data_IF_959430381219
#
_entry.id   IF_959430381219
#
_cell.length_a   1.000
_cell.length_b   1.000
_cell.length_c   1.000
_cell.angle_alpha   90.00
_cell.angle_beta   90.00
_cell.angle_gamma   90.00
#
_symmetry.space_group_name_H-M   'P 1'
#
loop_
_entity.id
_entity.type
_entity.pdbx_description
1 polymer ?
#
# COMPACT_ATOMS: atom_id res chain seq x y z
N UNK A 1 62.75 -29.77 40.67
CA UNK A 1 62.25 -28.75 41.31
C UNK A 1 61.66 -28.00 39.74
N UNK A 2 60.40 -27.86 39.32
CA UNK A 2 59.87 -26.70 38.77
C UNK A 2 60.73 -25.98 37.65
N UNK A 3 59.65 -25.95 36.19
CA UNK A 3 58.87 -26.37 36.11
C UNK A 3 58.92 -25.68 34.51
N UNK A 4 58.41 -26.22 33.36
CA UNK A 4 57.52 -25.79 32.27
C UNK A 4 56.36 -25.83 31.88
N UNK A 5 56.36 -24.33 31.44
CA UNK A 5 54.84 -23.69 31.37
C UNK A 5 55.03 -22.67 30.50
N UNK A 6 55.13 -22.34 29.13
CA UNK A 6 53.99 -22.31 28.37
C UNK A 6 54.14 -21.27 27.95
N UNK A 7 54.57 -20.95 26.46
CA UNK A 7 54.26 -19.81 25.75
C UNK A 7 52.53 -19.40 25.24
N UNK A 8 51.70 -19.00 26.00
CA UNK A 8 50.57 -18.73 25.62
C UNK A 8 49.76 -18.00 24.48
N UNK A 9 50.25 -18.20 23.00
CA UNK A 9 49.39 -17.49 22.12
C UNK A 9 48.20 -17.15 21.63
N UNK A 10 48.21 -15.98 22.25
CA UNK A 10 46.52 -15.22 22.63
C UNK A 10 46.38 -15.29 20.74
N UNK A 11 45.87 -16.07 20.35
CA UNK A 11 45.27 -15.97 18.97
C UNK A 11 43.55 -15.21 19.35
N UNK A 12 43.82 -13.84 19.21
CA UNK A 12 42.28 -13.37 19.72
C UNK A 12 42.09 -13.98 18.12
N UNK A 13 40.97 -14.45 18.08
CA UNK A 13 40.14 -15.02 16.75
C UNK A 13 38.97 -13.53 16.71
N UNK A 14 39.29 -12.62 15.82
CA UNK A 14 38.10 -11.27 15.51
C UNK A 14 37.22 -12.74 14.80
N UNK A 15 36.21 -12.86 15.52
CA UNK A 15 34.55 -13.66 14.66
C UNK A 15 34.70 -12.27 14.69
N UNK A 16 34.78 -11.70 13.29
CA UNK A 16 34.06 -10.11 12.41
C UNK A 16 32.65 -10.99 12.43
N UNK A 17 31.85 -10.39 13.58
CA UNK A 17 30.51 -10.79 13.34
C UNK A 17 29.88 -9.77 12.09
N UNK A 18 29.74 -10.54 11.12
CA UNK A 18 29.70 -10.27 10.03
C UNK A 18 27.36 -10.23 9.94
N UNK A 19 27.25 -8.85 10.39
CA UNK A 19 26.12 -8.95 10.92
C UNK A 19 24.82 -9.66 9.87
N UNK A 20 24.11 -10.41 9.60
CA UNK A 20 23.08 -10.66 8.85
C UNK A 20 22.14 -9.77 7.85
N UNK A 21 22.77 -9.79 6.64
CA UNK A 21 21.75 -8.78 6.00
C UNK A 21 20.10 -8.73 5.96
N UNK A 22 19.91 -7.68 6.51
CA UNK A 22 18.21 -7.27 7.13
C UNK A 22 17.88 -6.64 6.16
N UNK A 23 16.34 -6.70 5.69
CA UNK A 23 15.57 -5.39 4.70
C UNK A 23 15.54 -4.65 5.49
N UNK A 24 15.19 -4.50 6.80
CA UNK A 24 15.14 -3.36 7.40
C UNK A 24 16.12 -2.56 7.64
N UNK A 25 17.55 -3.46 7.62
CA UNK A 25 18.30 -2.13 7.75
C UNK A 25 18.61 -1.32 6.53
N UNK A 26 18.08 -0.09 6.67
CA UNK A 26 18.64 0.75 5.44
C UNK A 26 19.85 0.80 4.76
N UNK A 27 21.24 0.30 5.30
CA UNK A 27 22.29 0.37 4.46
C UNK A 27 22.04 -0.52 3.73
N UNK A 28 21.76 -2.25 4.12
CA UNK A 28 21.67 -3.30 3.71
C UNK A 28 20.56 -3.27 2.10
N UNK A 29 19.40 -2.60 2.60
CA UNK A 29 18.20 -2.46 1.69
C UNK A 29 19.50 -1.19 0.28
N UNK A 30 19.50 -0.03 0.81
CA UNK A 30 20.40 0.81 -0.27
C UNK A 30 21.48 0.22 -0.86
N UNK A 31 22.32 -0.65 -0.19
CA UNK A 31 23.27 -1.56 -0.62
C UNK A 31 23.03 -2.04 -1.89
N UNK A 32 21.97 -3.31 -1.67
CA UNK A 32 21.01 -4.02 -2.57
C UNK A 32 20.53 -3.00 -3.84
N UNK A 33 19.80 -2.28 -3.95
CA UNK A 33 18.89 -1.05 -4.65
C UNK A 33 20.31 -0.21 -5.48
N UNK A 34 21.51 -0.60 -5.49
CA UNK A 34 22.49 0.36 -6.02
C UNK A 34 22.51 0.17 -7.56
N UNK A 35 22.73 0.24 -8.37
CA UNK A 35 23.28 0.04 -10.23
C UNK A 35 24.85 0.04 -9.26
N UNK A 36 25.06 -1.44 -9.86
CA UNK A 36 26.48 -1.93 -9.90
C UNK A 36 26.85 -2.63 -11.08
N UNK A 37 27.72 -3.43 -11.50
CA UNK A 37 28.71 -4.25 -12.51
C UNK A 37 28.36 -5.62 -12.04
N UNK A 38 28.00 -5.79 -10.98
CA UNK A 38 27.52 -7.46 -10.32
C UNK A 38 26.17 -6.67 -9.78
N UNK A 39 24.76 -7.02 -10.62
CA UNK A 39 23.74 -6.66 -9.63
C UNK A 39 23.39 -6.74 -8.11
N UNK A 40 23.41 -7.97 -7.78
CA UNK A 40 23.41 -8.38 -6.76
C UNK A 40 24.55 -8.28 -5.50
N UNK A 41 25.45 -7.05 -5.87
CA UNK A 41 26.22 -6.69 -5.19
C UNK A 41 25.49 -5.93 -3.85
N UNK A 42 25.85 -5.85 -2.72
CA UNK A 42 24.81 -5.44 -1.66
C UNK A 42 24.06 -5.98 -1.00
N UNK A 43 23.30 -6.84 -1.71
CA UNK A 43 22.20 -7.94 -1.15
C UNK A 43 22.58 -8.92 -0.74
N UNK A 44 21.54 -9.96 -0.25
CA UNK A 44 21.20 -10.59 0.68
C UNK A 44 21.45 -12.36 -1.08
N UNK A 45 22.11 -12.55 -1.33
CA UNK A 45 22.59 -13.23 -2.87
C UNK A 45 21.95 -14.93 -2.60
N UNK A 46 22.06 -15.50 -1.42
CA UNK A 46 21.03 -16.89 -1.72
C UNK A 46 19.38 -16.68 -0.88
N UNK A 47 18.79 -15.10 -1.28
CA UNK A 47 17.91 -14.90 -1.08
C UNK A 47 17.29 -13.96 -2.35
N UNK A 48 18.08 -13.23 -2.94
CA UNK A 48 17.64 -12.27 -4.06
C UNK A 48 17.89 -12.66 -5.22
N UNK A 49 16.54 -12.90 -6.30
CA UNK A 49 16.32 -13.22 -7.33
C UNK A 49 16.90 -11.56 -7.81
N UNK A 50 17.25 -11.48 -8.90
CA UNK A 50 17.25 -10.44 -9.83
C UNK A 50 16.71 -9.95 -11.15
N UNK A 51 15.78 -9.12 -11.84
CA UNK A 51 14.99 -9.20 -12.59
C UNK A 51 15.71 -8.16 -13.69
N UNK A 52 15.36 -8.35 -15.09
CA UNK A 52 15.78 -7.25 -16.02
C UNK A 52 15.24 -7.48 -16.93
N UNK A 53 14.29 -6.68 -17.45
CA UNK A 53 13.55 -6.51 -18.99
C UNK A 53 14.75 -6.52 -20.49
N UNK A 54 15.56 -6.19 -20.49
CA UNK A 54 16.70 -6.51 -20.94
C UNK A 54 17.20 -7.93 -21.29
N UNK A 55 17.43 -8.33 -20.22
CA UNK A 55 17.94 -9.68 -20.10
C UNK A 55 19.23 -10.55 -20.39
N UNK A 56 20.04 -8.94 -19.54
CA UNK A 56 21.82 -9.44 -19.69
C UNK A 56 22.33 -9.85 -19.01
N UNK A 57 22.57 -9.60 -17.62
CA UNK A 57 22.62 -11.48 -16.83
C UNK A 57 22.18 -11.61 -15.94
N UNK A 58 20.47 -11.25 -16.30
CA UNK A 58 19.43 -12.08 -15.76
C UNK A 58 18.78 -13.20 -15.63
N UNK A 59 18.01 -13.88 -14.55
CA UNK A 59 17.95 -15.35 -15.13
C UNK A 59 16.61 -14.92 -15.11
N UNK A 60 15.80 -13.38 -15.00
CA UNK A 60 14.21 -13.20 -15.01
C UNK A 60 14.10 -12.03 -15.89
N UNK A 61 13.33 -12.29 -16.94
CA UNK A 61 12.93 -10.83 -17.92
C UNK A 61 11.58 -10.24 -17.16
N UNK A 62 10.97 -10.85 -16.63
CA UNK A 62 9.72 -10.61 -15.56
C UNK A 62 9.37 -10.69 -14.30
N UNK A 63 8.88 -9.75 -14.11
CA UNK A 63 8.91 -9.89 -12.19
C UNK A 63 7.68 -11.02 -12.02
N UNK A 64 6.65 -10.94 -12.54
CA UNK A 64 5.85 -12.17 -12.56
C UNK A 64 6.45 -13.55 -12.83
N UNK A 65 7.58 -13.87 -13.42
CA UNK A 65 8.44 -14.61 -13.61
C UNK A 65 9.15 -15.33 -12.76
N UNK A 66 10.09 -14.19 -11.82
CA UNK A 66 10.46 -14.37 -11.08
C UNK A 66 10.18 -14.34 -9.45
N UNK A 67 9.03 -14.23 -9.23
CA UNK A 67 7.36 -14.12 -8.32
C UNK A 67 7.19 -15.78 -8.62
N UNK A 68 6.78 -16.20 -9.56
CA UNK A 68 6.26 -17.35 -10.15
C UNK A 68 7.53 -18.96 -9.61
N UNK A 69 8.68 -18.95 -9.67
CA UNK A 69 9.68 -19.30 -9.29
C UNK A 69 10.16 -19.47 -7.84
N UNK A 70 9.42 -18.05 -7.16
CA UNK A 70 10.07 -19.02 -5.56
C UNK A 70 8.91 -19.63 -5.08
N UNK A 71 9.63 -20.87 -3.98
CA UNK A 71 9.55 -22.31 -3.88
C UNK A 71 8.26 -21.50 -2.53
N UNK A 72 6.83 -22.32 -2.23
CA UNK A 72 5.79 -22.03 -1.55
C UNK A 72 6.00 -22.67 -0.07
N UNK A 73 6.96 -22.08 0.36
CA UNK A 73 7.62 -22.17 2.00
C UNK A 73 7.51 -20.98 2.89
N UNK A 74 7.59 -21.41 3.53
CA UNK A 74 7.99 -19.54 4.52
C UNK A 74 8.86 -18.95 4.40
N UNK A 75 9.74 -19.34 3.90
CA UNK A 75 11.50 -18.66 3.88
C UNK A 75 11.07 -17.11 3.02
N UNK A 76 12.32 -16.19 3.46
CA UNK A 76 12.01 -15.05 3.06
C UNK A 76 12.78 -15.00 1.49
N UNK A 77 12.27 -14.12 0.57
CA UNK A 77 12.72 -14.03 -0.58
C UNK A 77 12.29 -12.77 -1.00
N UNK A 78 13.85 -12.16 -1.79
CA UNK A 78 13.99 -10.46 -2.43
C UNK A 78 13.93 -10.56 -3.88
N UNK A 79 13.33 -9.65 -4.91
CA UNK A 79 13.34 -10.03 -5.73
C UNK A 79 13.66 -8.11 -6.03
N UNK A 80 15.29 -8.30 -6.70
CA UNK A 80 15.73 -7.16 -7.00
C UNK A 80 15.29 -6.52 -8.48
N UNK A 81 14.72 -5.40 -9.04
CA UNK A 81 14.26 -5.39 -9.97
C UNK A 81 15.10 -4.14 -10.54
N UNK A 82 15.46 -4.60 -11.89
CA UNK A 82 16.56 -3.15 -12.49
C UNK A 82 15.46 -2.55 -13.14
N UNK A 83 15.97 -0.98 -13.10
CA UNK A 83 15.33 0.18 -13.54
C UNK A 83 14.93 -0.31 -15.27
N UNK A 84 13.43 -0.09 -15.80
CA UNK A 84 12.80 -0.42 -16.97
C UNK A 84 11.31 -0.32 -16.69
N UNK A 85 10.60 -0.41 -17.51
CA UNK A 85 8.89 -0.61 -18.25
C UNK A 85 8.71 -2.25 -17.64
N UNK A 86 7.57 -2.59 -17.49
CA UNK A 86 7.48 -3.87 -16.90
C UNK A 86 6.24 -4.05 -17.27
N UNK A 87 5.60 -4.47 -19.07
CA UNK A 87 4.34 -4.79 -19.11
C UNK A 87 3.96 -5.97 -18.67
N UNK A 88 3.18 -6.12 -17.34
CA UNK A 88 2.70 -7.34 -17.03
C UNK A 88 2.28 -6.82 -15.82
N UNK A 89 1.00 -8.33 -15.17
CA UNK A 89 0.15 -7.87 -13.81
C UNK A 89 1.15 -8.90 -13.14
N UNK A 90 1.17 -8.71 -11.93
CA UNK A 90 2.25 -9.23 -11.13
C UNK A 90 1.45 -9.97 -9.94
N UNK A 91 1.12 -11.45 -9.64
CA UNK A 91 0.24 -11.81 -8.57
C UNK A 91 1.20 -12.95 -7.45
N UNK A 92 1.50 -12.64 -6.22
CA UNK A 92 1.94 -12.74 -5.43
C UNK A 92 0.78 -14.04 -4.45
N UNK A 93 0.86 -15.19 -4.78
CA UNK A 93 0.06 -16.50 -3.76
C UNK A 93 0.50 -16.71 -2.75
N UNK A 94 1.92 -16.94 -2.82
CA UNK A 94 2.89 -17.53 -1.46
C UNK A 94 2.26 -16.84 -0.24
N UNK A 95 2.97 -17.93 1.06
CA UNK A 95 2.37 -17.35 2.37
C UNK A 95 3.55 -16.64 3.13
N UNK A 96 5.36 -17.01 2.49
CA UNK A 96 6.34 -16.82 3.16
C UNK A 96 6.56 -14.84 2.90
N UNK A 97 7.34 -14.48 3.73
CA UNK A 97 7.63 -13.13 3.67
C UNK A 97 8.58 -13.10 2.01
N UNK A 98 8.10 -11.53 1.17
CA UNK A 98 8.43 -11.76 -0.39
C UNK A 98 8.63 -10.18 -0.31
N UNK A 99 9.87 -9.90 -0.58
CA UNK A 99 10.19 -8.57 -1.16
C UNK A 99 10.42 -7.97 -2.55
N UNK A 100 9.85 -7.13 -3.52
CA UNK A 100 10.20 -6.09 -4.37
C UNK A 100 11.23 -5.05 -4.09
N UNK A 101 12.10 -4.81 -4.69
CA UNK A 101 13.16 -3.72 -4.25
C UNK A 101 13.10 -3.26 -5.93
N UNK A 102 12.88 -1.95 -6.06
CA UNK A 102 13.70 -1.69 -7.61
C UNK A 102 14.72 -0.73 -7.44
N UNK A 103 15.72 -1.00 -8.46
CA UNK A 103 16.70 -0.53 -8.64
C UNK A 103 16.36 1.06 -8.56
N UNK A 104 17.31 2.20 -7.40
CA UNK A 104 17.65 3.38 -7.69
C UNK A 104 18.75 4.02 -7.07
N UNK A 105 18.75 4.80 -7.30
CA UNK A 105 19.85 6.01 -6.68
C UNK A 105 19.54 6.65 -5.66
N UNK A 106 18.31 6.77 -5.33
CA UNK A 106 17.70 7.89 -4.90
C UNK A 106 16.32 7.18 -3.78
N UNK A 107 17.07 6.39 -2.88
CA UNK A 107 16.44 4.81 -2.26
C UNK A 107 15.05 6.08 -1.34
N UNK A 108 15.46 7.04 -1.12
CA UNK A 108 14.55 8.15 0.02
C UNK A 108 13.59 9.05 -1.34
N UNK A 109 13.67 9.01 -1.43
CA UNK A 109 12.40 9.56 -2.60
C UNK A 109 12.50 8.74 -3.85
N UNK A 110 10.18 8.85 -3.63
CA UNK A 110 9.42 7.81 -4.58
C UNK A 110 9.66 9.02 -5.92
N UNK A 111 10.04 9.97 -5.86
CA UNK A 111 10.26 10.62 -7.61
C UNK A 111 10.85 10.23 -8.43
N UNK A 112 11.49 9.85 -8.02
CA UNK A 112 13.42 9.30 -8.70
C UNK A 112 12.93 7.88 -9.50
N UNK A 113 12.05 7.41 -8.42
CA UNK A 113 11.42 5.62 -8.89
C UNK A 113 11.82 5.80 -10.38
N UNK A 114 12.45 4.25 -11.01
CA UNK A 114 12.86 4.44 -12.72
C UNK A 114 12.44 2.79 -12.79
N UNK A 115 11.85 2.05 -11.82
CA UNK A 115 10.94 0.57 -12.20
C UNK A 115 9.51 0.82 -12.29
N UNK A 116 8.85 0.34 -13.28
CA UNK A 116 7.42 0.58 -13.56
C UNK A 116 7.45 -0.72 -14.06
N UNK A 117 6.19 -0.95 -13.11
CA UNK A 117 5.20 -2.38 -13.58
C UNK A 117 3.97 -1.80 -14.57
N UNK A 118 3.71 -2.01 -15.39
CA UNK A 118 2.66 -1.53 -15.91
C UNK A 118 1.69 -2.19 -16.54
N UNK A 119 0.51 -2.27 -17.00
CA UNK A 119 -0.96 -2.65 -16.74
C UNK A 119 -2.14 -1.86 -17.58
N UNK A 120 -2.91 -2.60 -18.42
CA UNK A 120 -3.41 -1.77 -19.00
C UNK A 120 -5.21 -2.36 -19.19
N UNK A 121 -6.07 -2.40 -17.76
CA UNK A 121 -7.86 -2.62 -17.96
C UNK A 121 -8.41 -1.99 -17.31
N UNK A 122 -9.76 -2.36 -17.50
CA UNK A 122 -10.56 -1.46 -17.35
C UNK A 122 -11.77 -2.93 -17.06
N UNK A 123 -12.39 -2.69 -15.61
CA UNK A 123 -13.67 -3.72 -15.29
C UNK A 123 -14.35 -3.89 -16.71
N UNK A 124 -15.09 -4.84 -16.92
CA UNK A 124 -15.85 -5.13 -18.21
C UNK A 124 -16.85 -6.11 -18.03
N UNK A 125 -18.08 -6.25 -18.21
CA UNK A 125 -19.39 -7.07 -17.97
C UNK A 125 -18.97 -8.36 -17.91
N UNK A 126 -18.99 -9.00 -16.76
CA UNK A 126 -18.84 -10.65 -16.64
C UNK A 126 -17.84 -10.39 -16.00
N UNK A 127 -16.92 -9.53 -15.66
CA UNK A 127 -15.47 -9.96 -15.07
C UNK A 127 -15.58 -8.91 -13.95
N UNK A 128 -14.93 -9.89 -12.65
CA UNK A 128 -14.65 -8.69 -11.51
C UNK A 128 -13.33 -8.02 -11.33
N UNK A 129 -13.65 -6.80 -11.05
CA UNK A 129 -12.32 -5.52 -11.34
C UNK A 129 -10.88 -5.95 -11.10
N UNK A 130 -10.89 -7.04 -9.85
CA UNK A 130 -9.73 -7.29 -9.92
C UNK A 130 -9.18 -8.03 -10.54
N UNK A 131 -9.50 -8.46 -11.70
CA UNK A 131 -8.93 -8.54 -13.09
C UNK A 131 -7.58 -7.54 -13.62
N UNK A 132 -8.38 -6.37 -13.66
CA UNK A 132 -7.41 -5.04 -13.75
C UNK A 132 -6.07 -5.04 -13.17
N UNK A 133 -6.02 -5.52 -11.53
CA UNK A 133 -4.74 -5.08 -11.08
C UNK A 133 -3.32 -5.07 -11.61
N UNK A 134 -2.82 -4.06 -11.53
CA UNK A 134 -1.58 -4.18 -11.99
C UNK A 134 -0.52 -5.15 -11.35
N UNK A 135 -0.86 -4.97 -9.61
CA UNK A 135 0.18 -5.98 -8.40
C UNK A 135 -2.03 -6.55 -7.42
N UNK A 136 -1.27 -7.70 -7.71
CA UNK A 136 -2.35 -8.67 -6.53
C UNK A 136 -1.56 -9.10 -5.37
N UNK A 137 -1.81 -9.28 -4.39
CA UNK A 137 -1.28 -10.03 -3.27
C UNK A 137 -2.50 -10.49 -2.46
N UNK A 138 -2.68 -12.16 -3.00
CA UNK A 138 -3.86 -12.70 -2.54
C UNK A 138 -3.61 -14.18 -2.22
N UNK A 139 -4.19 -14.89 -1.39
CA UNK A 139 -3.52 -16.11 -1.17
C UNK A 139 -4.27 -16.98 -2.58
N UNK A 140 -5.44 -16.61 -3.12
CA UNK A 140 -5.78 -17.26 -4.10
C UNK A 140 -6.77 -16.09 -5.10
N UNK A 141 -7.18 -16.55 -6.14
CA UNK A 141 -8.02 -15.75 -6.94
C UNK A 141 -9.76 -15.26 -6.16
N UNK A 142 -10.20 -16.40 -5.31
CA UNK A 142 -11.62 -15.92 -4.58
C UNK A 142 -11.22 -14.93 -3.57
N UNK A 143 -10.22 -14.78 -2.67
CA UNK A 143 -9.66 -13.89 -1.91
C UNK A 143 -9.52 -12.61 -2.32
N UNK A 144 -8.67 -12.78 -3.75
CA UNK A 144 -8.94 -11.22 -4.38
C UNK A 144 -10.00 -10.23 -5.06
N UNK A 145 -11.20 -11.30 -4.97
CA UNK A 145 -12.47 -10.56 -5.74
C UNK A 145 -12.95 -9.54 -5.17
N UNK A 146 -13.19 -8.49 -5.84
CA UNK A 146 -13.75 -7.25 -5.18
C UNK A 146 -15.30 -7.36 -4.97
N UNK A 147 -16.09 -8.08 -6.39
CA UNK A 147 -17.67 -8.20 -6.02
C UNK A 147 -18.11 -6.75 -6.02
N UNK A 148 -19.35 -7.09 -6.82
CA UNK A 148 -20.12 -5.31 -6.63
C UNK A 148 -21.02 -5.12 -5.61
N UNK A 149 -21.44 -3.78 -5.38
CA UNK A 149 -22.48 -3.59 -4.55
C UNK A 149 -22.38 -3.93 -3.05
N UNK A 150 -22.62 -3.38 -1.81
CA UNK A 150 -22.40 -3.17 -0.74
C UNK A 150 -21.41 -4.13 0.19
N UNK A 151 -21.40 -5.36 -0.04
CA UNK A 151 -20.74 -6.41 0.57
C UNK A 151 -19.74 -7.22 -0.27
N UNK A 152 -19.75 -7.25 -1.30
CA UNK A 152 -19.01 -7.33 -2.46
C UNK A 152 -18.77 -9.10 -2.27
N UNK A 153 -17.71 -9.42 -2.85
CA UNK A 153 -17.47 -10.86 -3.37
C UNK A 153 -17.63 -12.07 -1.93
N UNK A 154 -17.98 -12.82 -2.03
CA UNK A 154 -17.72 -13.79 -0.48
C UNK A 154 -16.44 -14.43 -0.89
N UNK A 155 -15.98 -14.60 0.14
CA UNK A 155 -14.27 -15.68 0.49
C UNK A 155 -15.06 -16.90 1.16
N UNK A 156 -14.83 -18.05 0.45
CA UNK A 156 -14.96 -19.15 1.08
C UNK A 156 -14.12 -19.31 2.48
N UNK A 157 -15.60 -19.64 3.19
CA UNK A 157 -14.72 -20.35 4.84
C UNK A 157 -13.52 -21.25 4.39
N UNK A 158 -12.80 -21.07 5.31
CA UNK A 158 -11.26 -21.82 5.31
C UNK A 158 -9.88 -21.16 4.26
N UNK A 159 -10.56 -20.39 3.85
CA UNK A 159 -9.11 -19.49 2.66
C UNK A 159 -8.23 -19.09 3.45
N UNK A 160 -6.98 -19.55 3.45
CA UNK A 160 -5.66 -19.50 4.11
C UNK A 160 -5.70 -18.12 4.35
N UNK A 161 -5.02 -17.32 5.50
CA UNK A 161 -4.05 -16.74 4.85
C UNK A 161 -2.97 -16.59 3.84
N UNK A 162 -2.55 -15.17 2.73
CA UNK A 162 -1.83 -15.46 2.16
C UNK A 162 -0.48 -14.76 2.78
N UNK A 163 0.17 -13.89 1.95
CA UNK A 163 1.71 -13.46 2.28
C UNK A 163 1.34 -12.65 3.59
N UNK A 164 2.55 -12.86 4.67
CA UNK A 164 2.41 -12.84 5.84
C UNK A 164 3.35 -11.06 6.16
N UNK A 165 4.32 -10.79 4.69
CA UNK A 165 4.77 -10.23 5.00
C UNK A 165 5.43 -9.41 3.90
N UNK A 166 4.25 -9.10 2.87
CA UNK A 166 4.79 -8.17 1.37
C UNK A 166 5.22 -6.91 1.40
N UNK A 167 6.60 -7.12 0.76
CA UNK A 167 7.06 -5.52 0.99
C UNK A 167 7.49 -5.09 -0.34
N UNK A 168 7.24 -3.89 -0.68
CA UNK A 168 8.03 -3.28 -1.75
C UNK A 168 8.62 -1.64 -1.71
N UNK A 169 10.06 -1.32 -2.19
CA UNK A 169 10.37 -0.22 -1.89
C UNK A 169 10.81 0.13 -3.58
N UNK A 170 11.09 1.44 -3.33
CA UNK A 170 11.04 2.18 -5.04
C UNK A 170 10.38 1.90 -6.29
N UNK A 171 9.48 0.98 -6.68
CA UNK A 171 9.07 1.13 -7.70
C UNK A 171 7.49 1.40 -7.89
N UNK A 172 6.88 1.58 -9.37
CA UNK A 172 5.88 1.89 -9.37
C UNK A 172 4.73 0.99 -9.79
N UNK A 173 3.91 0.82 -9.71
CA UNK A 173 2.02 0.20 -10.07
C UNK A 173 1.42 0.69 -10.39
N UNK A 174 1.33 0.81 -11.96
CA UNK A 174 0.64 1.42 -13.35
C UNK A 174 -0.33 0.85 -14.05
N UNK A 175 -1.90 1.39 -13.73
CA UNK A 175 -3.34 0.86 -14.73
C UNK A 175 -2.60 2.12 -15.84
N UNK A 176 -2.88 1.99 -16.83
CA UNK A 176 -2.77 2.94 -17.44
C UNK A 176 -3.51 2.78 -18.96
N UNK A 177 -4.87 2.41 -18.81
CA UNK A 177 -5.85 1.98 -19.32
C UNK A 177 -6.09 3.62 -20.26
N UNK A 178 -6.67 4.43 -19.28
CA UNK A 178 -7.16 5.56 -19.94
C UNK A 178 -7.02 6.78 -19.16
N UNK A 179 -6.62 8.03 -19.54
CA UNK A 179 -5.97 9.29 -19.25
C UNK A 179 -7.44 9.70 -18.39
N UNK A 180 -8.52 9.36 -18.26
CA UNK A 180 -9.33 9.81 -16.80
C UNK A 180 -10.24 8.02 -16.31
N UNK A 181 -11.22 8.93 -15.26
CA UNK A 181 -12.15 7.71 -14.69
C UNK A 181 -12.89 7.28 -16.09
N UNK A 182 -13.05 5.96 -16.66
CA UNK A 182 -13.77 5.15 -17.57
C UNK A 182 -14.72 4.52 -17.02
N UNK A 183 -13.82 3.58 -15.76
CA UNK A 183 -13.99 1.96 -14.82
C UNK A 183 -13.37 1.66 -14.27
N UNK A 184 -13.44 0.96 -12.94
CA UNK A 184 -12.37 0.63 -12.24
C UNK A 184 -11.15 -0.03 -12.96
N UNK A 185 -10.41 0.48 -12.40
CA UNK A 185 -8.59 0.20 -13.20
C UNK A 185 -7.76 0.06 -11.92
N UNK A 186 -7.69 -1.22 -11.47
CA UNK A 186 -6.76 -1.44 -9.93
C UNK A 186 -5.08 -1.17 -10.53
N UNK A 187 -4.33 -0.23 -9.49
CA UNK A 187 -3.17 -0.56 -9.50
C UNK A 187 -2.71 -1.31 -8.46
N UNK A 188 -3.43 -1.65 -7.70
CA UNK A 188 -2.94 -2.64 -6.23
C UNK A 188 -4.70 -3.34 -5.73
N UNK A 189 -4.56 -4.61 -5.45
CA UNK A 189 -5.38 -5.49 -4.99
C UNK A 189 -4.84 -6.30 -4.24
N UNK A 190 -4.94 -5.96 -2.80
CA UNK A 190 -4.46 -6.82 -1.41
C UNK A 190 -5.71 -7.12 -0.69
N UNK A 191 -5.54 -8.55 -0.42
CA UNK A 191 -6.29 -9.30 0.28
C UNK A 191 -6.25 -10.37 0.86
N UNK A 192 -6.52 -10.70 2.09
CA UNK A 192 -6.00 -12.12 3.06
C UNK A 192 -4.20 -11.57 3.29
N UNK A 193 -3.65 -11.10 3.14
CA UNK A 193 -1.90 -10.18 3.48
C UNK A 193 -1.74 -9.18 4.12
N UNK A 194 -0.63 -9.19 4.44
CA UNK A 194 -0.13 -8.10 4.85
C UNK A 194 0.81 -7.39 3.89
N UNK A 195 0.52 -6.24 3.71
CA UNK A 195 1.67 -5.34 2.70
C UNK A 195 1.91 -4.12 3.50
N UNK A 196 3.38 -3.96 3.10
CA UNK A 196 3.87 -2.87 3.35
C UNK A 196 4.56 -2.21 1.78
N UNK A 197 4.31 -0.72 1.16
CA UNK A 197 4.71 0.31 0.35
C UNK A 197 5.01 0.96 0.75
N UNK A 198 6.75 1.06 0.40
CA UNK A 198 7.55 2.44 0.74
C UNK A 198 8.12 2.85 -0.21
N UNK A 199 8.11 3.92 -0.57
CA UNK A 199 8.51 4.60 -2.05
C UNK A 199 7.56 4.63 -3.10
N UNK A 200 6.75 3.65 -2.72
CA UNK A 200 6.15 3.49 -3.95
C UNK A 200 4.75 3.84 -4.48
N UNK A 201 4.91 4.08 -5.84
CA UNK A 201 3.86 4.88 -6.16
C UNK A 201 2.96 3.86 -7.14
N UNK A 202 1.61 4.32 -7.12
CA UNK A 202 0.74 3.72 -7.55
C UNK A 202 -0.34 4.83 -8.33
N UNK A 203 -0.42 4.25 -9.43
CA UNK A 203 -1.04 5.19 -10.39
C UNK A 203 -2.37 4.43 -11.48
N UNK A 204 -3.32 5.18 -11.14
CA UNK A 204 -4.98 4.74 -12.04
C UNK A 204 -5.64 5.96 -11.49
N UNK A 205 -6.95 6.02 -12.37
CA UNK A 205 -7.88 6.75 -12.08
C UNK A 205 -9.04 6.38 -11.27
N UNK A 206 -10.05 5.11 -11.68
CA UNK A 206 -10.90 5.15 -10.53
C UNK A 206 -10.35 3.73 -10.03
N UNK A 207 -10.47 3.06 -8.74
CA UNK A 207 -10.51 2.44 -7.72
C UNK A 207 -9.21 2.05 -8.19
N UNK A 208 -8.37 2.69 -7.57
CA UNK A 208 -6.92 2.66 -8.03
C UNK A 208 -6.17 1.77 -6.55
N UNK A 209 -6.54 1.48 -5.61
CA UNK A 209 -6.06 0.86 -4.54
C UNK A 209 -7.35 -0.06 -3.59
N UNK A 210 -7.24 -1.17 -3.95
CA UNK A 210 -8.16 -1.83 -3.86
C UNK A 210 -7.30 -2.79 -2.12
N UNK A 211 -8.00 -2.41 -0.91
CA UNK A 211 -7.91 -3.51 0.19
C UNK A 211 -8.85 -4.18 0.39
N UNK A 212 -9.06 -5.46 0.34
CA UNK A 212 -9.66 -6.38 0.44
C UNK A 212 -10.00 -6.95 2.16
N UNK A 213 -10.91 -7.97 1.70
CA UNK A 213 -11.24 -8.78 3.22
C UNK A 213 -9.74 -9.26 4.21
N UNK A 214 -9.76 -9.12 5.19
CA UNK A 214 -8.25 -9.02 6.02
C UNK A 214 -7.07 -8.89 5.42
N UNK A 215 -6.97 -7.85 3.99
CA UNK A 215 -6.08 -7.08 3.98
C UNK A 215 -5.39 -5.96 5.07
N UNK A 216 -3.95 -6.00 5.15
CA UNK A 216 -3.56 -4.84 6.09
C UNK A 216 -2.86 -4.46 4.92
N UNK A 217 -2.93 -2.86 5.21
CA UNK A 217 -2.13 -2.07 3.84
C UNK A 217 -1.57 -0.75 4.83
N UNK A 218 0.08 -0.92 4.57
CA UNK A 218 1.05 0.37 5.37
C UNK A 218 1.41 0.81 4.29
N UNK A 219 1.39 2.21 3.65
CA UNK A 219 2.34 3.36 3.04
C UNK A 219 2.46 4.23 3.49
N UNK A 220 4.47 4.41 3.06
CA UNK A 220 4.75 5.44 3.53
C UNK A 220 5.76 6.02 2.80
N UNK A 221 5.45 7.41 2.51
CA UNK A 221 6.96 7.95 1.59
C UNK A 221 6.38 7.98 0.43
N UNK A 222 4.83 7.83 -0.22
CA UNK A 222 4.96 7.07 -1.75
C UNK A 222 3.99 8.15 -2.12
N UNK A 223 3.86 7.91 -3.66
CA UNK A 223 2.42 8.55 -3.76
C UNK A 223 1.81 7.66 -4.49
N UNK A 224 0.06 7.97 -4.29
CA UNK A 224 -0.79 7.36 -4.69
C UNK A 224 -1.35 8.69 -5.26
N UNK A 225 -2.01 8.49 -6.95
CA UNK A 225 -2.58 8.99 -7.69
C UNK A 225 -3.49 8.37 -8.60
N UNK A 226 -5.25 8.96 -7.94
CA UNK A 226 -6.21 8.45 -9.03
C UNK A 226 -7.62 10.05 -9.09
N UNK A 227 -8.51 9.48 -9.27
CA UNK A 227 -9.74 10.13 -9.55
C UNK A 227 -10.97 10.15 -8.81
N UNK A 228 -11.68 8.87 -9.10
CA UNK A 228 -12.31 8.13 -8.57
C UNK A 228 -12.42 6.97 -7.65
N UNK A 229 -12.84 6.98 -5.99
CA UNK A 229 -13.06 6.35 -5.35
C UNK A 229 -11.58 5.65 -5.04
N UNK A 230 -9.97 6.30 -5.14
CA UNK A 230 -9.23 5.26 -5.42
C UNK A 230 -8.74 5.06 -4.11
N UNK A 231 -8.85 4.97 -3.13
CA UNK A 231 -8.64 4.74 -2.27
C UNK A 231 -10.30 4.01 -1.94
N UNK A 232 -10.31 2.50 -2.26
CA UNK A 232 -11.84 1.16 -1.40
C UNK A 232 -11.40 -0.08 -1.58
N UNK A 233 -12.26 -0.82 -0.80
CA UNK A 233 -12.57 -1.82 -0.12
C UNK A 233 -13.07 -2.04 1.17
N UNK A 234 -12.57 -3.13 2.17
CA UNK A 234 -12.76 -3.66 3.11
C UNK A 234 -11.81 -3.60 4.19
N UNK A 235 -10.67 -4.17 4.07
CA UNK A 235 -9.36 -4.06 4.84
C UNK A 235 -8.86 -3.23 5.86
N UNK A 236 -8.05 -3.14 6.34
CA UNK A 236 -7.33 -1.91 7.02
C UNK A 236 -6.00 -1.15 5.91
N UNK A 237 -6.19 -0.25 5.62
CA UNK A 237 -5.36 1.00 4.94
C UNK A 237 -4.57 1.53 6.20
N UNK A 238 -3.20 1.90 6.49
CA UNK A 238 -2.99 3.18 7.14
C UNK A 238 -1.51 3.55 6.10
N UNK A 239 -2.47 4.69 5.63
CA UNK A 239 -1.41 6.03 4.78
C UNK A 239 -0.98 6.98 5.13
N UNK A 240 0.84 7.33 5.46
CA UNK A 240 1.54 7.95 6.42
C UNK A 240 2.68 8.74 5.29
N UNK A 241 2.53 9.99 5.43
CA UNK A 241 3.68 10.49 4.98
C UNK A 241 3.36 10.73 3.15
N UNK A 242 2.63 10.54 2.97
CA UNK A 242 2.49 9.91 1.53
C UNK A 242 1.54 11.14 0.50
N UNK A 243 2.05 11.20 -0.63
CA UNK A 243 1.39 12.14 -1.07
C UNK A 243 0.53 11.40 -2.50
N UNK A 244 -0.77 12.21 -1.87
CA UNK A 244 -2.10 12.04 -2.61
C UNK A 244 -2.83 12.84 -3.02
N UNK A 245 -2.33 12.57 -4.71
CA UNK A 245 -2.47 13.44 -6.27
C UNK A 245 -3.98 13.37 -6.70
N UNK A 246 -4.62 14.50 -6.72
CA UNK A 246 -5.92 14.35 -7.30
C UNK A 246 -5.91 14.43 -9.11
N UNK A 247 -6.28 13.81 -9.51
CA UNK A 247 -6.27 13.42 -10.82
C UNK A 247 -7.47 14.27 -11.76
N UNK A 248 -8.34 14.43 -10.81
CA UNK A 248 -9.66 14.94 -11.14
C UNK A 248 -10.48 14.57 -9.75
N UNK A 249 -11.96 15.37 -9.85
CA UNK A 249 -12.35 14.78 -8.55
C UNK A 249 -13.72 13.76 -9.10
N UNK A 250 -14.19 12.75 -8.56
CA UNK A 250 -14.82 11.56 -9.10
C UNK A 250 -15.04 11.01 -7.70
N UNK A 251 -16.53 10.80 -7.17
CA UNK A 251 -16.55 10.38 -6.28
C UNK A 251 -16.34 10.62 -4.85
N UNK A 252 -15.57 10.40 -4.17
CA UNK A 252 -14.22 10.65 -3.17
C UNK A 252 -12.83 9.96 -3.39
N UNK A 253 -12.18 10.81 -2.06
CA UNK A 253 -10.62 10.02 -2.62
C UNK A 253 -10.62 8.43 -1.85
N UNK A 254 -11.53 8.87 -0.68
CA UNK A 254 -12.13 7.58 -0.14
C UNK A 254 -13.24 6.55 -0.27
N UNK A 255 -13.77 5.61 -0.96
CA UNK A 255 -14.47 4.75 -0.41
C UNK A 255 -14.75 3.56 -0.08
N UNK A 256 -14.93 3.44 1.66
CA UNK A 256 -14.61 2.28 1.87
C UNK A 256 -15.92 1.60 2.10
N UNK A 257 -16.23 0.05 2.60
CA UNK A 257 -17.43 -0.47 3.00
C UNK A 257 -16.66 -1.16 4.41
N UNK A 258 -17.52 -1.17 5.65
CA UNK A 258 -17.21 -1.99 6.39
C UNK A 258 -17.85 -3.37 6.37
N UNK A 259 -17.16 -4.29 7.12
CA UNK A 259 -18.01 -5.67 7.26
C UNK A 259 -17.70 -6.15 8.20
N UNK A 260 -19.26 -7.15 8.34
CA UNK A 260 -19.17 -7.92 9.21
C UNK A 260 -18.65 -8.80 9.63
N UNK A 261 -17.53 -8.64 10.70
CA UNK A 261 -16.70 -10.23 11.08
C UNK A 261 -17.33 -10.40 11.79
N UNK A 262 -16.85 -11.37 12.82
CA UNK A 262 -17.61 -12.01 13.95
C UNK A 262 -16.84 -11.73 15.10
N UNK A 263 -15.49 -10.93 14.77
CA UNK A 263 -14.87 -10.00 15.71
C UNK A 263 -15.25 -8.43 15.85
N UNK A 264 -14.67 -8.03 16.86
CA UNK A 264 -14.47 -6.42 16.40
C UNK A 264 -13.59 -5.83 15.80
N UNK A 265 -14.02 -5.04 14.82
CA UNK A 265 -12.50 -4.48 13.68
C UNK A 265 -12.60 -3.23 13.98
N UNK A 266 -11.66 -2.79 13.13
CA UNK A 266 -11.29 -1.57 12.72
C UNK A 266 -11.07 -1.15 11.74
N UNK A 267 -11.59 -1.79 10.49
CA UNK A 267 -11.32 -1.87 9.02
C UNK A 267 -11.98 -0.69 8.69
N UNK A 268 -10.89 0.00 7.85
CA UNK A 268 -10.91 1.33 7.31
C UNK A 268 -9.62 2.11 6.89
N UNK A 269 -9.65 3.44 6.50
CA UNK A 269 -8.52 3.77 5.36
C UNK A 269 -8.25 4.68 6.66
N UNK A 270 -6.98 5.52 6.86
CA UNK A 270 -6.24 6.26 7.95
C UNK A 270 -5.08 6.87 6.95
N UNK A 271 -5.58 7.73 6.57
CA UNK A 271 -5.08 9.23 5.88
C UNK A 271 -4.12 9.96 6.75
N UNK A 272 -3.15 9.93 7.25
CA UNK A 272 -1.93 10.16 8.64
C UNK A 272 -0.94 11.03 7.57
N UNK A 273 -1.02 12.33 8.46
CA UNK A 273 0.55 12.96 8.24
C UNK A 273 0.92 13.32 6.70
N UNK A 274 -0.41 13.35 5.98
CA UNK A 274 0.01 13.12 4.25
C UNK A 274 -0.44 14.08 3.59
N UNK A 275 -0.19 14.57 2.40
CA UNK A 275 -0.71 15.84 1.41
C UNK A 275 -2.11 15.20 0.53
N UNK A 276 -2.63 16.13 0.56
CA UNK A 276 -3.93 15.74 -0.62
C UNK A 276 -3.62 16.90 -1.53
N UNK A 277 -3.33 16.91 -3.02
CA UNK A 277 -3.00 17.93 -3.74
C UNK A 277 -3.75 17.57 -5.25
N UNK A 278 -4.15 18.54 -5.68
CA UNK A 278 -4.08 18.49 -7.51
C UNK A 278 -2.81 17.80 -7.99
N UNK A 279 -3.02 16.71 -9.00
CA UNK A 279 -2.32 16.35 -9.66
C UNK A 279 -1.23 16.93 -10.50
N UNK A 280 -1.24 18.19 -10.85
CA UNK A 280 -1.07 19.26 -11.46
C UNK A 280 -1.62 20.73 -11.78
N UNK A 281 -0.49 21.51 -12.37
CA UNK A 281 -1.08 22.87 -12.01
C UNK A 281 -2.57 23.49 -12.43
N UNK A 282 -2.53 22.66 -14.39
CA UNK A 282 -3.65 22.61 -14.98
C UNK A 282 -5.12 22.63 -14.31
N UNK A 283 -5.16 20.83 -13.58
CA UNK A 283 -6.30 20.75 -13.42
C UNK A 283 -6.53 21.55 -11.66
N UNK A 284 -5.52 21.95 -11.15
CA UNK A 284 -5.70 22.89 -9.73
C UNK A 284 -6.54 23.74 -10.08
N UNK A 285 -7.29 24.90 -10.82
CA UNK A 285 -8.05 25.90 -10.69
C UNK A 285 -9.56 25.38 -11.00
N UNK A 286 -9.46 24.25 -11.77
CA UNK A 286 -10.89 23.18 -12.49
C UNK A 286 -11.55 22.83 -10.86
N UNK A 287 -10.41 22.06 -10.17
CA UNK A 287 -11.06 21.42 -9.40
C UNK A 287 -11.34 21.71 -7.65
N UNK A 288 -10.98 23.13 -7.79
CA UNK A 288 -10.84 24.16 -6.35
C UNK A 288 -12.07 23.96 -5.53
N UNK A 289 -12.43 23.29 -5.09
CA UNK A 289 -13.24 23.26 -3.86
C UNK A 289 -14.63 22.13 -4.35
N UNK A 290 -14.02 21.48 -5.23
CA UNK A 290 -15.08 19.89 -5.47
C UNK A 290 -14.86 18.92 -5.40
N UNK A 291 -13.33 18.35 -5.32
CA UNK A 291 -13.10 17.16 -4.63
C UNK A 291 -13.59 16.95 -3.73
N UNK A 292 -14.18 15.00 -2.97
CA UNK A 292 -14.66 15.04 -1.20
C UNK A 292 -13.42 14.10 -0.96
N UNK A 293 -13.53 13.82 0.41
CA UNK A 293 -12.54 12.92 1.21
C UNK A 293 -13.00 11.65 0.85
N UNK A 294 -13.90 11.56 0.65
CA UNK A 294 -14.67 10.35 0.15
C UNK A 294 -16.68 10.25 0.63
N UNK A 295 -16.47 8.79 0.20
CA UNK A 295 -18.10 8.35 0.09
C UNK A 295 -18.49 7.06 1.43
N UNK A 296 -19.39 7.02 1.76
CA UNK A 296 -19.93 5.51 2.43
C UNK A 296 -19.88 4.36 1.08
N UNK A 297 -19.15 3.61 0.54
CA UNK A 297 -19.45 2.34 -0.02
C UNK A 297 -20.57 1.57 0.49
N UNK A 298 -20.57 1.82 2.02
CA UNK A 298 -21.36 0.81 3.11
C UNK A 298 -21.57 1.80 3.96
N UNK A 299 -23.16 1.63 4.79
CA UNK A 299 -23.06 2.70 5.86
C UNK A 299 -21.97 2.64 6.97
N UNK A 300 -21.20 1.12 7.18
CA UNK A 300 -20.48 0.76 7.87
C UNK A 300 -18.57 1.25 7.49
N UNK A 301 -19.07 2.62 6.50
CA UNK A 301 -17.80 2.85 6.24
C UNK A 301 -16.55 3.51 7.39
N UNK A 302 -15.24 3.47 7.25
CA UNK A 302 -14.69 4.28 8.46
C UNK A 302 -13.33 4.77 7.07
N UNK A 303 -13.13 6.02 7.60
CA UNK A 303 -12.17 7.00 6.67
C UNK A 303 -11.76 8.07 7.81
N UNK A 304 -11.01 8.08 8.20
CA UNK A 304 -10.20 9.31 8.59
C UNK A 304 -8.78 9.47 8.30
N UNK A 305 -9.20 11.05 8.16
CA UNK A 305 -8.15 12.05 7.37
C UNK A 305 -7.16 12.84 8.92
N UNK A 306 -6.04 12.49 9.03
CA UNK A 306 -5.13 12.89 10.48
C UNK A 306 -4.42 13.97 10.30
N UNK A 307 -4.43 15.27 10.90
CA UNK A 307 -2.92 15.74 10.76
C UNK A 307 -2.44 15.83 9.14
N UNK A 308 -3.47 15.93 8.18
CA UNK A 308 -3.45 15.72 6.72
C UNK A 308 -3.30 16.82 6.07
N UNK A 309 -2.30 17.60 5.83
CA UNK A 309 -2.95 18.72 4.31
C UNK A 309 -3.75 18.58 2.88
N UNK A 310 -4.36 19.18 3.12
CA UNK A 310 -5.44 19.54 2.22
C UNK A 310 -5.32 20.88 1.05
N UNK A 311 -4.82 20.51 -0.05
CA UNK A 311 -5.38 21.50 -1.13
C UNK A 311 -6.53 22.27 -1.04
N UNK A 312 -6.50 23.10 -1.99
CA UNK A 312 -7.92 23.87 -2.27
C UNK A 312 -8.95 23.11 -3.42
N UNK A 313 -8.33 22.00 -3.50
CA UNK A 313 -9.40 21.20 -4.00
C UNK A 313 -10.48 20.78 -3.52
N UNK A 314 -10.24 20.32 -2.24
CA UNK A 314 -11.47 19.49 -1.01
C UNK A 314 -12.60 20.67 -1.01
N UNK A 315 -14.06 20.58 -1.34
CA UNK A 315 -14.79 20.89 -0.69
C UNK A 315 -14.86 21.20 0.69
N UNK A 316 -15.81 22.31 0.48
CA UNK A 316 -15.77 22.99 2.00
C UNK A 316 -16.47 21.88 3.21
N UNK A 317 -17.66 20.85 2.97
CA UNK A 317 -18.39 20.22 3.64
C UNK A 317 -17.15 18.75 3.64
N UNK A 318 -16.35 18.23 2.96
CA UNK A 318 -15.35 17.58 3.06
C UNK A 318 -16.19 16.23 2.67
N UNK A 319 -16.49 15.55 3.47
CA UNK A 319 -17.35 14.07 3.00
C UNK A 319 -18.89 14.28 2.37
N UNK A 320 -19.14 13.39 1.61
CA UNK A 320 -20.57 13.26 1.19
C UNK A 320 -20.78 11.69 0.96
N UNK A 321 -22.63 11.75 0.93
CA UNK A 321 -23.14 10.72 1.07
C UNK A 321 -23.15 9.99 -0.39
N UNK A 322 -23.29 8.78 -0.12
CA UNK A 322 -23.13 7.59 -1.50
C UNK A 322 -25.28 8.21 -1.77
N UNK A 323 -25.36 7.79 -3.87
CA UNK A 323 -26.40 7.87 -4.27
C UNK A 323 -26.65 6.97 -4.83
N UNK A 324 -28.01 5.94 -4.66
CA UNK A 324 -28.88 6.42 -2.83
C UNK A 324 -28.17 6.37 -1.82
N UNK A 325 -28.86 6.87 -0.73
CA UNK A 325 -28.10 7.38 0.59
C UNK A 325 -27.39 5.79 1.79
N UNK A 326 -26.61 6.15 1.98
CA UNK A 326 -25.86 5.02 2.86
C UNK A 326 -25.47 5.38 3.66
N UNK A 327 -25.38 6.49 4.42
CA UNK A 327 -25.19 7.20 5.58
C UNK A 327 -25.90 6.99 6.73
N UNK A 328 -25.12 6.33 8.00
CA UNK A 328 -25.94 6.48 9.21
C UNK A 328 -25.26 6.42 10.63
N UNK A 329 -25.28 6.22 11.61
CA UNK A 329 -24.90 6.10 12.83
C UNK A 329 -24.27 5.50 12.76
N UNK A 330 -23.66 4.46 12.16
CA UNK A 330 -22.49 3.52 11.90
C UNK A 330 -20.92 3.97 11.09
N UNK A 331 -21.56 5.35 10.42
CA UNK A 331 -20.75 5.68 9.28
C UNK A 331 -19.73 6.48 10.09
N UNK A 332 -18.12 5.83 10.08
CA UNK A 332 -17.02 7.07 10.32
C UNK A 332 -16.29 7.78 9.30
N UNK A 333 -17.35 8.91 9.27
CA UNK A 333 -15.90 10.07 7.82
C UNK A 333 -15.78 10.93 8.89
N UNK A 334 -14.50 11.25 9.15
CA UNK A 334 -13.80 11.55 10.03
C UNK A 334 -12.47 12.10 9.53
N UNK A 335 -12.71 13.74 10.11
CA UNK A 335 -10.77 14.24 10.60
C UNK A 335 -10.40 14.69 11.70
N UNK A 336 -9.50 14.65 11.79
CA UNK A 336 -8.46 15.25 13.16
C UNK A 336 -7.42 15.99 12.78
N UNK A 337 -7.41 16.85 13.36
CA UNK A 337 -6.26 18.48 12.93
C UNK A 337 -5.98 18.11 11.42
N UNK A 338 -6.75 18.19 10.16
CA UNK A 338 -6.04 18.49 8.85
C UNK A 338 -6.29 20.31 9.42
N UNK A 339 -5.51 20.68 8.09
CA UNK A 339 -5.03 21.82 7.73
C UNK A 339 -4.89 21.96 5.86
N UNK A 340 -5.12 23.31 6.19
CA UNK A 340 -4.14 24.01 4.13
C UNK A 340 -6.32 24.45 3.71
N UNK A 341 -5.60 24.73 2.66
CA UNK A 341 -6.94 25.78 1.91
C UNK A 341 -7.68 24.66 1.75
N UNK A 342 -7.49 24.28 1.33
CA UNK A 342 -8.58 22.71 1.46
C UNK A 342 -9.92 22.63 2.87
N UNK A 343 -9.32 22.85 4.01
CA UNK A 343 -10.25 22.47 5.09
C UNK A 343 -10.58 23.72 5.32
N UNK A 344 -11.82 23.77 5.70
CA UNK A 344 -13.15 25.16 6.27
C UNK A 344 -13.75 24.75 7.02
N UNK A 345 -13.46 25.38 8.19
CA UNK A 345 -13.88 24.92 9.52
C UNK A 345 -15.65 25.55 9.37
N UNK A 346 -16.08 26.29 8.84
CA UNK A 346 -17.61 26.46 9.00
C UNK A 346 -18.10 25.49 8.09
N UNK A 347 -17.82 25.41 6.97
CA UNK A 347 -18.47 24.04 5.96
C UNK A 347 -18.08 23.07 6.38
N UNK A 348 -17.33 22.43 7.30
CA UNK A 348 -17.34 21.25 8.42
C UNK A 348 -17.99 21.54 9.85
N UNK A 349 -18.66 22.44 9.91
CA UNK A 349 -19.75 22.79 11.29
C UNK A 349 -21.24 22.50 11.03
N UNK A 350 -21.31 23.11 9.72
CA UNK A 350 -22.63 22.58 8.53
C UNK A 350 -22.64 21.50 8.17
N UNK A 351 -21.60 20.68 7.84
CA UNK A 351 -21.86 18.98 7.43
C UNK A 351 -22.69 18.20 7.83
N UNK A 352 -23.61 17.56 7.11
CA UNK A 352 -24.28 16.48 8.00
C UNK A 352 -23.37 14.73 8.06
N UNK A 353 -21.96 15.07 6.83
CA UNK A 353 -21.62 13.61 6.56
C UNK A 353 -20.14 13.79 7.50
N UNK A 354 -19.51 14.69 7.58
CA UNK A 354 -18.07 15.17 8.07
C UNK A 354 -18.33 15.42 10.03
N UNK A 355 -17.21 14.27 10.42
CA UNK A 355 -17.12 14.38 12.09
C UNK A 355 -15.51 14.63 12.27
N UNK A 356 -15.69 16.39 12.91
CA UNK A 356 -14.50 16.38 13.50
C UNK A 356 -14.19 15.82 14.54
N UNK A 357 -13.20 14.84 14.71
CA UNK A 357 -12.54 14.05 16.49
C UNK A 357 -11.88 15.21 17.11
N UNK A 358 -12.66 15.09 18.44
CA UNK A 358 -11.53 15.44 19.54
C UNK A 358 -10.47 14.27 19.65
N UNK A 359 -9.25 14.94 20.32
CA UNK A 359 -8.20 13.64 20.98
C UNK A 359 -8.16 12.74 21.30
N UNK A 360 -9.44 12.53 22.15
CA UNK A 360 -9.76 11.44 23.39
C UNK A 360 -10.23 10.32 21.78
N UNK A 361 -11.59 11.10 20.70
CA UNK A 361 -11.82 10.50 19.96
C UNK A 361 -11.63 9.44 18.79
N UNK A 362 -9.66 10.58 18.72
CA UNK A 362 -8.79 9.82 17.89
C UNK A 362 -7.87 8.68 18.26
N UNK A 363 -7.73 8.73 19.86
CA UNK A 363 -6.65 8.28 20.13
C UNK A 363 -6.71 6.42 20.13
N UNK A 364 -7.72 6.17 20.10
CA UNK A 364 -8.21 4.64 19.44
C UNK A 364 -7.86 4.48 18.04
N UNK A 365 -7.35 5.10 17.18
CA UNK A 365 -7.07 4.99 15.91
C UNK A 365 -5.85 5.41 15.43
N UNK A 366 -5.20 6.29 16.47
CA UNK A 366 -3.92 6.96 15.78
C UNK A 366 -2.44 6.39 16.12
N UNK A 367 -2.61 4.82 15.93
CA UNK A 367 -0.98 4.77 15.35
C UNK A 367 -1.70 3.00 14.69
N UNK A 368 -0.47 2.22 13.85
CA UNK A 368 -0.82 1.49 13.24
C UNK A 368 -1.42 -0.05 14.21
N UNK A 369 -0.10 -0.12 15.09
CA UNK A 369 -0.75 -0.90 16.19
C UNK A 369 -2.23 -1.05 16.71
N UNK A 370 -2.67 0.24 16.85
CA UNK A 370 -4.31 0.41 17.38
C UNK A 370 -5.63 -0.25 16.07
N UNK A 371 -5.28 -0.48 14.91
CA UNK A 371 -5.89 -0.13 13.60
C UNK A 371 -5.69 -2.07 13.02
N UNK A 372 -4.18 -2.35 13.20
CA UNK A 372 -4.04 -3.87 12.31
C UNK A 372 -4.27 -4.61 13.16
N UNK A 373 -5.28 -5.61 12.78
CA UNK A 373 -5.42 -6.94 13.30
C UNK A 373 -4.93 -8.15 12.99
N UNK A 374 -4.20 -9.32 13.54
CA UNK A 374 -4.52 -10.33 13.05
C UNK A 374 -5.50 -11.16 12.46
N UNK A 375 -5.33 -12.12 11.68
CA UNK A 375 -6.85 -12.64 11.04
C UNK A 375 -7.85 -13.63 12.06
N UNK A 376 -7.21 -13.61 13.22
CA UNK A 376 -8.25 -13.93 14.54
C UNK A 376 -8.67 -12.33 15.10
N UNK A 377 -8.38 -11.38 14.99
CA UNK A 377 -9.12 -10.05 15.35
C UNK A 377 -8.18 -9.35 16.52
N UNK A 378 -6.92 -10.02 17.15
CA UNK A 378 -6.04 -9.50 17.56
C UNK A 378 -5.73 -8.09 17.52
N UNK A 379 -5.71 -7.18 17.90
CA UNK A 379 -4.93 -5.72 17.50
C UNK A 379 -3.45 -5.66 18.09
N UNK A 380 -2.73 -5.36 16.85
CA UNK A 380 -1.13 -4.66 17.28
C UNK A 380 -0.71 -6.08 16.07
N UNK A 381 -1.44 -6.09 15.30
CA UNK A 381 -0.29 -6.84 14.03
C UNK A 381 0.35 -6.08 13.11
N UNK A 382 1.21 -5.70 13.46
CA UNK A 382 2.36 -4.88 13.00
C UNK A 382 4.14 -5.56 13.08
N UNK A 383 4.45 -6.61 13.16
CA UNK A 383 5.57 -6.47 12.76
C UNK A 383 6.31 -7.38 11.93
N UNK A 384 5.33 -6.83 10.77
CA UNK A 384 5.66 -6.77 9.10
C UNK A 384 6.07 -5.65 8.27
N UNK A 385 5.89 -4.86 9.49
CA UNK A 385 6.06 -3.42 8.91
C UNK A 385 7.32 -2.28 9.17
N UNK A 386 8.10 -1.99 8.02
CA UNK A 386 9.16 -1.44 8.20
C UNK A 386 9.08 0.48 9.08
N UNK A 387 9.32 0.26 10.02
CA UNK A 387 9.12 2.00 10.85
C UNK A 387 10.24 2.61 10.74
N UNK A 388 11.53 2.01 10.00
CA UNK A 388 12.73 2.69 9.95
C UNK A 388 12.70 3.53 8.75
N UNK A 389 11.29 3.25 7.63
CA UNK A 389 11.67 4.25 6.20
C UNK A 389 11.93 5.63 6.43
#
# INVERSE_FOLDING_TARGET
MLGIQSLVLFLAAFSSLVLAWDISNENDRHGCQLYSRNPLEGCDRDRTLFVDAVGGNSEFTTVQSAVASLPNNTDTYIILVASGNYTEQVNVTRRGPTYLLGQTRHPRNQAYNTVNIIWSAIAVPGLDNAFTSTLTVAPNLNASLTGSGPTGFAVPDGTPFGCVDFRTYNLNFINDFAPYSDDPSLALSISYANGGFYYTGFYSYQDTIYVGKLGNAYFKNGEVAGETDFFYGFGTAWVEQTSIALRNCGGGITAWKGTNTTFPNKYGVYIVNSNVHAANTSIASVIKGKCALGRPWNSQMRSIFARTYLDASIRPTGFIDWDPARYDNSTMQAEYRNYGPGYNATGRAMAEFDVQLTEAQYVPYSTPARVFQTPDGRFGNTDWIDFDV
#
